data_IF_937715135416
#
_entry.id   IF_937715135416
#
_cell.length_a   1.000
_cell.length_b   1.000
_cell.length_c   1.000
_cell.angle_alpha   90.00
_cell.angle_beta   90.00
_cell.angle_gamma   90.00
#
_symmetry.space_group_name_H-M   'P 1'
#
loop_
_entity.id
_entity.type
_entity.pdbx_description
1 polymer ?
#
# COMPACT_ATOMS: atom_id res chain seq x y z
N UNK A 1 25.15 1.59 31.72
CA UNK A 1 24.34 -0.08 31.08
C UNK A 1 23.19 0.23 30.66
N UNK A 2 22.65 1.67 30.96
CA UNK A 2 21.09 2.35 30.66
C UNK A 2 21.05 2.00 28.97
N UNK A 3 22.23 2.70 28.01
CA UNK A 3 22.60 2.60 27.19
C UNK A 3 21.97 1.86 25.97
N UNK A 4 22.95 0.39 26.65
CA UNK A 4 22.41 -1.12 25.78
C UNK A 4 20.71 -1.19 25.98
N UNK A 5 20.13 -1.11 26.92
CA UNK A 5 18.73 -1.81 27.06
C UNK A 5 17.81 -0.66 26.19
N UNK A 6 17.71 0.70 26.17
CA UNK A 6 17.15 1.66 25.22
C UNK A 6 17.15 1.35 24.16
N UNK A 7 18.30 0.83 23.14
CA UNK A 7 18.76 0.21 21.97
C UNK A 7 17.93 -1.35 21.90
N UNK A 8 18.11 -1.56 22.61
CA UNK A 8 17.23 -3.28 22.12
C UNK A 8 15.82 -3.20 22.59
N UNK A 9 15.42 -2.66 23.15
CA UNK A 9 13.42 -1.98 23.00
C UNK A 9 13.44 -1.37 22.20
N UNK A 10 14.01 -0.62 21.32
CA UNK A 10 13.74 0.47 20.62
C UNK A 10 13.86 -0.46 18.83
N UNK A 11 15.11 -1.57 18.90
CA UNK A 11 14.69 -2.41 18.17
C UNK A 11 13.44 -3.46 17.97
N UNK A 12 13.09 -4.23 19.08
CA UNK A 12 12.52 -5.42 19.12
C UNK A 12 11.04 -4.74 18.70
N UNK A 13 10.78 -3.01 19.63
CA UNK A 13 9.30 -2.18 19.11
C UNK A 13 9.52 -1.46 17.17
N UNK A 14 10.79 -1.65 16.39
CA UNK A 14 10.86 -0.70 15.35
C UNK A 14 10.17 -2.56 14.66
N UNK A 15 10.93 -3.38 15.22
CA UNK A 15 10.36 -4.92 14.35
C UNK A 15 9.12 -5.57 14.27
N UNK A 16 8.86 -5.29 15.44
CA UNK A 16 6.77 -5.19 15.53
C UNK A 16 6.17 -4.51 14.85
N UNK A 17 6.69 -3.18 15.05
CA UNK A 17 5.62 -2.03 14.20
C UNK A 17 5.81 -2.46 12.30
N UNK A 18 7.35 -2.44 12.04
CA UNK A 18 7.07 -3.04 10.38
C UNK A 18 6.74 -4.24 10.58
N UNK A 19 6.37 -5.50 11.08
CA UNK A 19 5.84 -6.22 10.64
C UNK A 19 3.88 -6.22 10.89
N UNK A 20 3.61 -5.23 11.91
CA UNK A 20 2.16 -5.33 11.58
C UNK A 20 2.04 -4.31 10.62
N UNK A 21 3.24 -3.33 10.41
CA UNK A 21 2.54 -2.39 9.15
C UNK A 21 2.68 -3.09 7.63
N UNK A 22 3.88 -3.44 7.78
CA UNK A 22 3.38 -4.66 6.63
C UNK A 22 2.06 -5.89 6.26
N UNK A 23 1.84 -6.49 7.58
CA UNK A 23 0.26 -7.20 7.16
C UNK A 23 -0.50 -6.58 7.40
N UNK A 24 -0.70 -5.11 8.01
CA UNK A 24 -1.72 -4.21 7.89
C UNK A 24 -2.06 -3.79 6.84
N UNK A 25 -0.67 -3.39 5.82
CA UNK A 25 -0.88 -2.53 4.56
C UNK A 25 -1.18 -4.14 3.34
N UNK A 26 -0.58 -4.98 3.35
CA UNK A 26 -0.91 -5.86 2.67
C UNK A 26 -2.17 -6.32 2.66
N UNK A 27 -2.84 -6.49 3.70
CA UNK A 27 -4.49 -7.30 4.11
C UNK A 27 -5.36 -6.12 3.52
N UNK A 28 -5.20 -5.10 4.63
CA UNK A 28 -5.97 -3.37 4.39
C UNK A 28 -5.91 -3.36 2.80
N UNK A 29 -4.85 -3.06 1.90
CA UNK A 29 -4.89 -2.86 0.64
C UNK A 29 -5.88 -3.60 -0.03
N UNK A 30 -5.82 -4.93 0.23
CA UNK A 30 -6.36 -5.90 -1.00
C UNK A 30 -8.00 -5.92 -0.14
N UNK A 31 -8.20 -5.87 0.97
CA UNK A 31 -9.66 -6.03 1.95
C UNK A 31 -10.09 -4.70 0.94
N UNK A 32 -9.70 -3.63 1.80
CA UNK A 32 -10.15 -2.15 1.68
C UNK A 32 -10.59 -1.69 0.25
N UNK A 33 -9.66 -2.32 -0.85
CA UNK A 33 -9.29 -1.77 -2.24
C UNK A 33 -11.11 -1.99 -2.84
N UNK A 34 -11.34 -3.37 -2.51
CA UNK A 34 -12.49 -3.88 -3.50
C UNK A 34 -14.23 -2.93 -3.02
N UNK A 35 -13.92 -2.52 -1.25
CA UNK A 35 -15.27 -1.91 -0.99
C UNK A 35 -14.92 -0.42 -1.56
N UNK A 36 -13.68 0.53 -1.74
CA UNK A 36 -13.04 1.75 -1.93
C UNK A 36 -14.11 2.05 -3.77
N UNK A 37 -13.08 1.16 -4.40
CA UNK A 37 -13.82 1.00 -6.04
C UNK A 37 -15.38 1.26 -5.90
N UNK A 38 -16.22 0.01 -5.23
CA UNK A 38 -17.33 0.50 -4.93
C UNK A 38 -18.08 1.76 -4.89
N UNK A 39 -18.12 1.96 -3.39
CA UNK A 39 -18.34 3.50 -2.96
C UNK A 39 -17.70 4.71 -3.57
N UNK A 40 -16.40 4.29 -4.94
CA UNK A 40 -16.36 5.77 -5.39
C UNK A 40 -17.22 5.39 -6.89
N UNK A 41 -17.44 4.22 -7.22
CA UNK A 41 -18.32 3.97 -8.26
C UNK A 41 -20.22 4.37 -7.80
N UNK A 42 -20.75 4.31 -6.46
CA UNK A 42 -21.69 4.85 -6.23
C UNK A 42 -21.30 6.43 -6.44
N UNK A 43 -20.61 7.07 -5.53
CA UNK A 43 -20.59 8.50 -5.66
C UNK A 43 -20.15 9.48 -6.68
N UNK A 44 -20.46 8.41 -7.91
CA UNK A 44 -20.10 9.30 -8.85
C UNK A 44 -18.39 10.25 -8.94
N UNK A 45 -17.48 9.91 -8.22
CA UNK A 45 -16.30 10.59 -8.11
C UNK A 45 -15.53 10.59 -9.11
N UNK A 46 -15.71 9.69 -10.12
CA UNK A 46 -15.39 9.78 -11.40
C UNK A 46 -16.12 9.70 -12.60
N UNK A 47 -17.19 10.32 -12.71
CA UNK A 47 -18.51 9.99 -13.36
C UNK A 47 -18.06 11.01 -14.87
N UNK A 48 -16.95 12.03 -14.68
CA UNK A 48 -16.58 12.49 -15.46
C UNK A 48 -15.23 12.15 -16.76
N UNK A 49 -14.75 10.17 -15.95
CA UNK A 49 -13.77 9.82 -16.86
C UNK A 49 -15.37 8.88 -17.56
N UNK A 50 -16.26 8.62 -17.57
CA UNK A 50 -17.18 7.87 -17.94
C UNK A 50 -17.68 8.72 -19.41
N UNK A 51 -17.17 7.83 -20.69
CA UNK A 51 -17.95 8.73 -21.70
C UNK A 51 -19.57 8.34 -21.99
N UNK A 52 -20.32 9.45 -22.11
CA UNK A 52 -21.88 8.20 -22.49
C UNK A 52 -21.39 8.23 -23.82
N UNK A 53 -21.56 6.83 -24.24
CA UNK A 53 -21.35 6.74 -25.85
C UNK A 53 -22.72 6.41 -26.30
N UNK A 54 -23.01 7.20 -27.29
CA UNK A 54 -24.76 6.95 -27.78
C UNK A 54 -24.56 5.59 -28.86
N UNK A 55 -25.20 4.65 -27.64
CA UNK A 55 -25.57 3.58 -28.39
C UNK A 55 -26.37 3.33 -29.52
N UNK A 56 -25.84 2.70 -30.33
CA UNK A 56 -26.12 2.60 -31.98
C UNK A 56 -27.43 2.83 -32.22
N UNK A 57 -28.73 2.30 -31.64
CA UNK A 57 -30.10 1.60 -31.76
C UNK A 57 -30.80 2.62 -30.92
N UNK A 58 -30.78 3.53 -29.89
CA UNK A 58 -31.49 4.43 -29.47
C UNK A 58 -32.27 3.73 -27.89
N UNK A 59 -32.31 4.62 -27.51
CA UNK A 59 -33.00 4.39 -25.58
C UNK A 59 -32.12 3.55 -24.78
N UNK A 60 -30.91 3.65 -24.59
CA UNK A 60 -29.95 3.04 -23.95
C UNK A 60 -28.70 3.71 -24.02
N UNK A 61 -28.21 4.86 -23.38
CA UNK A 61 -26.89 5.71 -23.03
C UNK A 61 -26.17 4.57 -22.27
N UNK A 62 -25.85 3.35 -22.67
CA UNK A 62 -24.20 2.67 -22.15
C UNK A 62 -22.99 3.60 -21.91
N UNK A 63 -23.10 3.75 -20.36
CA UNK A 63 -21.89 4.12 -20.03
C UNK A 63 -21.07 3.62 -19.83
N UNK A 64 -19.82 4.01 -20.15
CA UNK A 64 -18.60 3.44 -21.14
C UNK A 64 -17.74 3.85 -19.88
N UNK A 65 -17.25 2.82 -18.62
CA UNK A 65 -16.46 3.87 -17.57
C UNK A 65 -15.13 3.02 -17.72
N UNK A 66 -15.01 2.25 -18.96
CA UNK A 66 -13.28 1.54 -18.56
C UNK A 66 -12.23 2.81 -18.30
N UNK A 67 -11.80 3.75 -18.45
CA UNK A 67 -10.96 4.27 -18.10
C UNK A 67 -10.91 4.44 -16.10
N UNK A 68 -11.85 4.10 -16.09
CA UNK A 68 -11.89 4.37 -14.38
C UNK A 68 -11.31 3.29 -13.57
N UNK A 69 -12.03 2.09 -14.63
CA UNK A 69 -11.31 1.14 -13.73
C UNK A 69 -10.02 0.75 -14.19
N UNK A 70 -9.44 1.09 -15.15
CA UNK A 70 -7.87 1.63 -15.60
C UNK A 70 -7.47 2.05 -14.21
N UNK A 71 -7.74 3.28 -13.87
CA UNK A 71 -7.46 3.93 -12.50
C UNK A 71 -7.25 3.62 -11.65
N UNK A 72 -8.44 2.53 -11.15
CA UNK A 72 -8.34 1.57 -10.15
C UNK A 72 -7.11 0.47 -10.28
N UNK A 73 -7.23 0.06 -11.16
CA UNK A 73 -5.65 -0.88 -11.42
C UNK A 73 -4.51 -0.30 -10.80
N UNK A 74 -4.23 0.79 -11.63
CA UNK A 74 -3.15 1.72 -11.25
C UNK A 74 -2.70 2.10 -9.90
N UNK A 75 -3.84 2.56 -9.09
CA UNK A 75 -3.54 2.92 -7.83
C UNK A 75 -3.11 1.56 -7.31
N UNK A 76 -4.11 0.08 -7.25
CA UNK A 76 -4.21 -0.68 -6.17
C UNK A 76 -2.20 -1.47 -6.73
N UNK A 77 -2.24 -1.38 -8.15
CA UNK A 77 -0.32 -1.20 -8.30
C UNK A 77 1.05 -0.51 -8.09
N UNK A 78 0.68 0.61 -7.81
CA UNK A 78 1.61 1.17 -6.94
C UNK A 78 1.03 1.23 -5.58
N UNK A 79 0.52 1.24 -5.08
CA UNK A 79 -0.03 0.59 -3.47
C UNK A 79 0.94 -0.64 -3.11
N UNK A 80 0.75 -1.45 -4.25
CA UNK A 80 1.44 -2.48 -4.24
C UNK A 80 2.90 -2.68 -4.54
N UNK A 81 3.13 -1.94 -5.19
CA UNK A 81 4.80 -1.56 -5.04
C UNK A 81 5.49 -0.42 -4.04
N UNK A 82 5.01 0.35 -3.82
CA UNK A 82 5.62 0.91 -2.24
C UNK A 82 5.22 -0.24 -1.30
N UNK A 83 4.56 -1.23 -0.95
CA UNK A 83 4.66 -1.95 -0.17
C UNK A 83 5.49 -2.97 -0.17
N UNK A 84 5.96 -3.74 -1.11
CA UNK A 84 7.21 -4.16 -1.57
C UNK A 84 8.67 -3.66 -1.55
N UNK A 85 8.27 -2.23 -1.45
CA UNK A 85 9.56 -1.53 -1.07
C UNK A 85 9.55 -1.06 0.31
N UNK A 86 8.95 -1.00 0.84
CA UNK A 86 8.86 -0.78 1.94
C UNK A 86 9.25 -1.90 2.88
N UNK A 87 9.37 -3.49 2.34
CA UNK A 87 9.83 -4.45 3.24
C UNK A 87 11.24 -4.29 2.75
N UNK A 88 11.88 -3.55 1.14
CA UNK A 88 13.04 -3.44 1.01
C UNK A 88 13.70 -2.79 2.32
N UNK A 89 13.03 -1.55 2.05
CA UNK A 89 13.85 -0.71 3.09
C UNK A 89 13.92 -1.13 4.81
N UNK A 90 12.96 -1.72 5.13
CA UNK A 90 12.88 -2.36 6.80
C UNK A 90 13.90 -3.62 6.80
N UNK A 91 14.20 -4.19 5.34
CA UNK A 91 15.43 -5.47 5.35
C UNK A 91 17.00 -4.61 5.57
N UNK A 92 17.16 -2.93 4.70
CA UNK A 92 17.79 -2.67 4.61
C UNK A 92 18.84 -2.13 5.86
N UNK A 93 17.72 -1.68 6.64
CA UNK A 93 17.63 -0.70 7.91
C UNK A 93 17.81 -2.05 8.73
N UNK A 94 17.10 -3.11 8.72
CA UNK A 94 17.53 -4.30 9.65
C UNK A 94 19.51 -4.98 9.47
N UNK A 95 19.81 -5.17 8.36
CA UNK A 95 20.93 -5.08 7.66
C UNK A 95 21.97 -3.88 8.68
N UNK A 96 21.32 -2.66 7.92
CA UNK A 96 22.63 -1.81 8.63
C UNK A 96 22.53 -1.61 10.55
N UNK A 97 21.61 -2.18 10.87
CA UNK A 97 21.35 -1.37 12.53
C UNK A 97 22.06 -2.64 13.34
N UNK A 98 21.69 -4.18 12.64
CA UNK A 98 22.09 -5.20 12.95
C UNK A 98 23.48 -5.48 12.77
N UNK A 99 24.32 -5.10 11.77
CA UNK A 99 25.87 -5.02 11.86
C UNK A 99 26.78 -4.31 12.47
N UNK A 100 26.31 -3.26 12.48
CA UNK A 100 27.00 -1.93 12.98
C UNK A 100 26.84 -2.62 14.89
N UNK A 101 25.64 -2.95 15.16
CA UNK A 101 26.08 -3.19 16.68
C UNK A 101 27.00 -4.80 16.85
N UNK A 102 26.74 -5.70 15.90
CA UNK A 102 27.78 -6.88 16.39
C UNK A 102 29.57 -6.22 15.71
N UNK A 103 29.15 -5.26 15.45
CA UNK A 103 30.57 -4.23 15.04
C UNK A 103 31.25 -4.02 16.21
N UNK A 104 30.54 -3.22 16.98
CA UNK A 104 30.57 -2.23 18.38
C UNK A 104 30.95 -3.02 19.59
N UNK A 105 30.10 -4.38 19.79
CA UNK A 105 29.90 -5.76 20.51
C UNK A 105 31.77 -6.38 20.45
N UNK A 106 31.93 -6.57 19.04
CA UNK A 106 32.94 -7.53 18.88
C UNK A 106 34.79 -6.84 19.10
N UNK A 107 34.23 -5.24 19.63
CA UNK A 107 36.02 -4.20 19.90
C UNK A 107 35.25 -4.05 20.91
#
# INVERSE_FOLDING_TARGET
>A
MEGFEIGTRLRYRLTLASGMLECLGFAGVVFGFASLVFVLKEDGYFSHLCVSVPGTNGTKTTTDCTMQDEQFSLVFTVASFLNNFMTLINGYLFDRFGTMVTRLLAM
#
